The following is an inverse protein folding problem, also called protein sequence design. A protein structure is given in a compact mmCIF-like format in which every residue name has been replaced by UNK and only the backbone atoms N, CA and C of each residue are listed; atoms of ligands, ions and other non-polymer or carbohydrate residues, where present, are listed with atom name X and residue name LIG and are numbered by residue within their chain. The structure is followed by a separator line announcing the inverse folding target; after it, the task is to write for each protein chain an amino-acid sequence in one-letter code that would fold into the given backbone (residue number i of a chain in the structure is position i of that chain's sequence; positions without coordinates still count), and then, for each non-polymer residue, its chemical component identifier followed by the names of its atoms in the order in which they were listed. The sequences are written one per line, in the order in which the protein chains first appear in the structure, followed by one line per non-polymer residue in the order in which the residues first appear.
data_IF_918709718912
#
_entry.id   IF_918709718912
#
_cell.length_a   1.000
_cell.length_b   1.000
_cell.length_c   1.000
_cell.angle_alpha   90.00
_cell.angle_beta   90.00
_cell.angle_gamma   90.00
#
_symmetry.space_group_name_H-M   'P 1'
#
loop_
_entity.id
_entity.type
_entity.pdbx_description
1 polymer ?
#
# COMPACT_ATOMS: atom_id res chain seq x y z
N UNK A 1 -13.50 18.49 3.31
CA UNK A 1 -13.81 16.70 3.31
C UNK A 1 -13.95 16.05 2.00
N UNK A 2 -15.16 16.82 1.15
CA UNK A 2 -15.13 16.03 0.00
C UNK A 2 -14.37 15.96 -1.06
N UNK A 3 -13.46 16.94 -1.16
CA UNK A 3 -12.42 17.07 -2.17
C UNK A 3 -11.50 16.52 -1.56
N UNK A 4 -11.02 16.19 -0.83
CA UNK A 4 -10.02 15.35 -0.16
C UNK A 4 -10.42 14.21 -0.87
N UNK A 5 -11.40 13.42 -0.37
CA UNK A 5 -11.82 11.96 -0.69
C UNK A 5 -11.78 11.70 -1.95
N UNK A 6 -12.17 12.55 -2.71
CA UNK A 6 -12.13 12.57 -4.71
C UNK A 6 -10.74 12.39 -4.97
N UNK A 7 -10.28 13.37 -4.53
CA UNK A 7 -8.77 13.45 -4.68
C UNK A 7 -7.94 12.10 -4.58
N UNK A 8 -8.08 11.81 -3.45
CA UNK A 8 -7.37 10.46 -2.97
C UNK A 8 -7.85 9.18 -3.67
N UNK A 9 -9.16 9.13 -3.59
CA UNK A 9 -10.24 8.18 -4.31
C UNK A 9 -9.36 8.03 -5.74
N UNK A 10 -9.38 9.20 -6.40
CA UNK A 10 -8.88 9.36 -8.03
C UNK A 10 -7.64 8.83 -8.35
N UNK A 11 -6.49 9.42 -7.45
CA UNK A 11 -5.00 8.96 -6.80
C UNK A 11 -4.99 7.14 -6.85
N UNK A 12 -5.31 7.34 -6.10
CA UNK A 12 -4.98 5.62 -5.44
C UNK A 12 -5.66 4.52 -6.93
N UNK A 13 -6.60 5.45 -7.49
CA UNK A 13 -7.51 4.02 -8.19
C UNK A 13 -6.30 4.35 -9.54
N UNK A 14 -5.75 5.65 -9.31
CA UNK A 14 -4.91 5.89 -10.65
C UNK A 14 -3.53 5.04 -10.19
N UNK A 15 -2.40 5.14 -9.13
CA UNK A 15 -1.69 4.70 -8.68
C UNK A 15 -1.68 2.66 -9.00
N UNK A 16 -2.99 2.48 -8.49
CA UNK A 16 -3.42 0.53 -8.58
C UNK A 16 -3.39 0.54 -10.25
N UNK A 17 -4.42 1.46 -11.01
CA UNK A 17 -4.37 0.81 -12.59
C UNK A 17 -2.70 1.37 -13.65
N UNK A 18 -2.32 1.85 -12.80
CA UNK A 18 -0.61 2.56 -13.43
C UNK A 18 0.04 1.12 -12.95
N UNK A 19 0.38 0.45 -11.65
CA UNK A 19 0.46 -0.66 -11.36
C UNK A 19 0.06 -1.99 -12.55
N UNK A 20 -1.38 -2.28 -12.48
CA UNK A 20 -1.46 -3.21 -13.30
C UNK A 20 -0.78 -2.72 -15.17
N UNK A 21 -0.57 -2.16 -15.35
CA UNK A 21 0.21 -1.36 -16.77
C UNK A 21 1.91 -1.96 -16.61
N UNK A 22 2.18 -1.50 -15.26
CA UNK A 22 3.53 -1.29 -14.97
C UNK A 22 4.58 -2.33 -14.95
N UNK A 23 3.61 -3.21 -13.34
CA UNK A 23 4.21 -4.12 -12.81
C UNK A 23 3.69 -5.68 -13.64
N UNK A 24 2.27 -5.78 -13.54
CA UNK A 24 1.60 -6.85 -13.94
C UNK A 24 1.39 -7.54 -15.37
N UNK A 25 1.71 -6.30 -16.44
CA UNK A 25 1.09 -6.82 -17.60
C UNK A 25 1.63 -7.91 -18.37
N UNK A 26 2.84 -8.37 -17.79
CA UNK A 26 3.51 -9.11 -18.91
C UNK A 26 3.71 -10.51 -17.98
N UNK A 27 3.06 -10.56 -16.21
CA UNK A 27 3.02 -11.74 -15.53
C UNK A 27 2.04 -12.82 -15.61
N UNK A 28 1.93 -13.97 -15.59
CA UNK A 28 0.74 -14.83 -16.00
C UNK A 28 -0.21 -14.73 -14.88
N UNK A 29 -1.66 -15.10 -14.50
CA UNK A 29 -2.64 -14.74 -13.34
C UNK A 29 -2.61 -16.58 -13.12
N UNK A 30 -1.93 -16.46 -11.67
CA UNK A 30 -2.41 -18.34 -11.21
C UNK A 30 -3.40 -18.04 -9.99
N UNK A 31 -3.82 -19.31 -9.38
CA UNK A 31 -4.77 -19.25 -8.46
C UNK A 31 -3.65 -18.57 -7.23
N UNK A 32 -4.08 -18.06 -6.06
CA UNK A 32 -3.84 -17.54 -5.24
C UNK A 32 -2.35 -18.15 -4.62
N UNK A 33 -1.54 -17.43 -4.34
CA UNK A 33 -0.19 -18.31 -3.36
C UNK A 33 0.00 -17.42 -2.78
N UNK A 34 1.32 -18.09 -2.04
CA UNK A 34 1.70 -17.60 -0.71
C UNK A 34 3.43 -17.37 -1.09
N UNK A 35 3.98 -16.09 -0.79
CA UNK A 35 5.67 -16.49 -0.99
C UNK A 35 5.84 -15.76 -0.27
N UNK A 36 7.21 -16.65 0.95
CA UNK A 36 8.49 -15.98 1.34
C UNK A 36 9.76 -15.30 0.92
N UNK A 37 9.66 -14.12 1.25
CA UNK A 37 10.55 -13.40 0.61
C UNK A 37 11.17 -12.48 1.56
N UNK A 38 11.10 -12.90 2.97
CA UNK A 38 11.42 -12.49 3.98
C UNK A 38 12.89 -12.26 4.56
N UNK A 39 14.21 -13.01 3.25
CA UNK A 39 15.43 -12.69 2.85
C UNK A 39 16.05 -12.01 1.35
N UNK A 40 14.83 -11.66 0.54
CA UNK A 40 14.96 -11.02 -0.81
C UNK A 40 15.16 -10.03 -0.49
N UNK A 41 15.96 -9.32 -1.74
CA UNK A 41 16.91 -8.06 -2.21
C UNK A 41 17.36 -7.58 -0.98
N UNK A 42 17.92 -8.03 0.17
CA UNK A 42 18.91 -7.43 0.91
C UNK A 42 18.10 -6.80 1.73
N UNK A 43 16.59 -6.64 2.56
CA UNK A 43 15.83 -6.01 2.72
C UNK A 43 15.37 -4.58 2.71
N UNK A 44 15.78 -4.31 1.23
CA UNK A 44 15.01 -2.98 0.42
C UNK A 44 14.19 -3.16 0.31
N UNK A 45 13.76 -4.30 -0.34
CA UNK A 45 11.94 -4.59 -0.29
C UNK A 45 11.00 -3.95 0.77
N UNK A 46 11.35 -4.54 1.85
CA UNK A 46 11.11 -4.32 3.62
C UNK A 46 10.66 -3.12 3.75
N UNK A 47 11.80 -2.51 3.48
CA UNK A 47 12.33 -1.20 3.85
C UNK A 47 11.45 0.05 3.06
N UNK A 48 11.36 -0.49 2.02
CA UNK A 48 10.24 0.04 0.40
C UNK A 48 9.17 -0.21 0.78
N UNK A 49 8.61 -1.15 1.78
CA UNK A 49 7.07 -1.37 2.26
C UNK A 49 7.31 -0.68 3.44
N UNK A 50 7.63 -0.53 4.29
CA UNK A 50 7.70 0.48 5.68
C UNK A 50 7.81 1.93 5.36
N UNK A 51 8.72 2.16 4.60
CA UNK A 51 8.75 3.54 4.54
C UNK A 51 7.50 3.92 3.27
N UNK A 52 7.28 3.52 2.20
CA UNK A 52 6.57 3.65 1.34
C UNK A 52 4.89 3.79 2.80
N UNK A 53 4.59 2.56 3.36
CA UNK A 53 3.79 2.84 4.75
C UNK A 53 3.59 3.87 5.51
N UNK A 54 4.84 4.15 6.23
CA UNK A 54 4.78 5.45 7.03
C UNK A 54 4.91 6.67 6.17
N UNK A 55 5.03 6.81 4.97
CA UNK A 55 4.56 8.00 4.05
C UNK A 55 3.22 8.37 4.06
N UNK A 56 3.07 7.16 3.29
CA UNK A 56 1.54 7.62 2.93
C UNK A 56 0.49 7.74 4.03
N UNK A 57 0.63 7.32 5.38
CA UNK A 57 0.65 7.56 6.73
C UNK A 57 0.41 9.00 7.09
N UNK A 58 1.76 9.29 6.62
CA UNK A 58 2.49 10.55 7.15
C UNK A 58 1.33 11.98 6.42
N UNK A 59 1.23 11.40 5.02
CA UNK A 59 0.39 12.30 4.22
C UNK A 59 -1.33 12.05 4.61
N UNK A 60 -1.68 11.01 5.01
CA UNK A 60 -2.84 11.13 5.06
C UNK A 60 -3.04 11.75 6.36
N UNK A 61 -2.45 11.57 7.58
CA UNK A 61 -2.47 12.46 8.60
C UNK A 61 -2.42 13.83 8.43
N UNK A 62 -1.93 14.36 7.83
CA UNK A 62 -1.19 16.03 7.60
C UNK A 62 -2.65 16.87 6.85
N UNK A 63 -3.01 15.72 5.69
CA UNK A 63 -4.13 15.92 4.82
C UNK A 63 -5.08 15.75 5.78
N UNK A 64 -5.65 15.39 6.65
CA UNK A 64 -7.08 15.52 7.59
C UNK A 64 -6.96 16.47 8.17
N UNK A 65 -5.84 16.59 8.98
CA UNK A 65 -5.47 17.96 9.71
C UNK A 65 -5.81 18.98 9.01
N UNK A 66 -5.30 19.20 7.79
CA UNK A 66 -5.55 20.41 6.73
C UNK A 66 -6.98 20.27 6.41
N UNK A 67 -8.06 19.37 6.41
CA UNK A 67 -9.35 19.37 6.17
C UNK A 67 -10.29 19.57 7.60
N UNK A 68 -9.15 20.22 8.47
CA UNK A 68 -10.67 20.23 9.62
C UNK A 68 -10.65 19.34 10.57
N UNK A 69 -10.28 18.06 9.84
CA UNK A 69 -10.06 16.74 11.42
C UNK A 69 -9.81 17.38 12.38
N UNK A 70 -10.18 16.89 13.34
CA UNK A 70 -9.34 16.88 15.05
C UNK A 70 -8.66 15.70 15.13
N UNK A 71 -7.02 16.33 15.71
CA UNK A 71 -6.27 15.67 15.47
C UNK A 71 -6.08 14.00 15.93
N UNK A 72 -6.83 13.43 17.07
CA UNK A 72 -7.00 12.24 17.72
C UNK A 72 -7.87 11.43 16.40
N UNK A 73 -8.69 11.86 15.41
CA UNK A 73 -8.89 11.39 14.66
C UNK A 73 -8.29 10.93 13.45
N UNK A 74 -7.34 12.24 13.28
CA UNK A 74 -6.86 12.18 11.83
C UNK A 74 -5.66 11.12 12.00
N UNK A 75 -4.85 11.09 13.71
CA UNK A 75 -3.94 10.17 14.16
C UNK A 75 -4.51 8.78 13.73
N UNK A 76 -5.45 8.21 13.86
CA UNK A 76 -6.34 6.68 13.81
C UNK A 76 -6.12 6.62 12.27
N UNK A 77 -7.24 7.79 11.60
CA UNK A 77 -7.27 7.30 10.28
C UNK A 77 -6.42 7.42 8.96
N UNK A 78 -5.42 8.33 9.63
CA UNK A 78 -4.68 8.96 8.33
C UNK A 78 -3.27 7.95 9.09
N UNK A 79 -3.02 7.72 10.11
CA UNK A 79 -2.17 6.54 10.71
C UNK A 79 -2.23 5.40 9.83
N UNK A 80 -3.46 4.84 9.62
CA UNK A 80 -3.50 3.41 9.24
C UNK A 80 -3.70 3.62 7.84
N UNK A 81 -3.64 4.54 7.52
CA UNK A 81 -3.79 4.64 5.71
C UNK A 81 -2.99 3.84 4.75
N UNK A 82 -2.15 4.03 5.59
CA UNK A 82 -0.54 3.19 4.79
C UNK A 82 -0.82 2.06 4.21
N UNK A 83 -0.77 1.12 5.90
CA UNK A 83 -1.22 -0.11 5.44
C UNK A 83 -2.40 -0.65 4.91
N UNK A 84 -3.37 0.03 4.81
CA UNK A 84 -4.69 -0.13 4.33
C UNK A 84 -4.33 0.11 2.29
N UNK A 85 -3.10 0.73 2.18
CA UNK A 85 -3.49 1.45 0.99
C UNK A 85 -2.09 0.15 0.31
N UNK A 86 -1.34 -0.56 1.22
CA UNK A 86 -0.46 -1.13 1.00
C UNK A 86 -0.81 -2.65 0.62
N UNK A 87 -1.42 -2.91 1.61
CA UNK A 87 -2.49 -4.47 1.62
C UNK A 87 -2.57 -4.82 0.54
N UNK A 88 -3.84 -4.11 -0.54
CA UNK A 88 -4.02 -4.78 -1.24
C UNK A 88 -3.31 -4.96 -2.58
N UNK A 89 -1.84 -4.49 -2.82
CA UNK A 89 -0.91 -5.01 -3.54
C UNK A 89 -0.34 -6.35 -3.23
N UNK A 90 -0.30 -6.84 -2.09
CA UNK A 90 -0.03 -8.29 -1.79
C UNK A 90 -0.90 -8.97 -2.00
N UNK A 91 -1.99 -8.76 -2.05
CA UNK A 91 -3.49 -9.19 -2.36
C UNK A 91 -3.04 -9.61 -3.74
N UNK A 92 -2.92 -8.78 -4.73
CA UNK A 92 -2.41 -8.25 -6.11
C UNK A 92 -1.50 -9.44 -6.49
N UNK A 93 0.31 -9.59 -5.74
CA UNK A 93 0.92 -10.26 -6.03
C UNK A 93 0.31 -11.80 -5.45
N UNK A 94 -0.11 -12.03 -4.60
CA UNK A 94 -1.01 -13.39 -4.49
C UNK A 94 -1.85 -13.76 -5.51
N UNK A 95 -1.77 -13.15 -7.17
CA UNK A 95 -2.52 -13.54 -8.19
C UNK A 95 -1.61 -13.48 -9.17
N UNK A 96 -0.33 -13.26 -9.12
CA UNK A 96 0.19 -12.90 -10.26
C UNK A 96 1.83 -14.47 -9.94
N UNK A 97 2.07 -14.96 -10.90
CA UNK A 97 3.29 -16.30 -11.16
C UNK A 97 4.75 -15.85 -10.35
N UNK A 98 5.15 -14.65 -10.85
CA UNK A 98 6.35 -14.27 -10.64
C UNK A 98 6.45 -13.13 -8.81
N UNK A 99 5.19 -13.19 -8.66
CA UNK A 99 5.11 -12.56 -7.42
C UNK A 99 5.08 -13.79 -6.41
N UNK A 100 3.74 -13.19 -5.52
CA UNK A 100 2.92 -13.98 -4.45
C UNK A 100 2.71 -13.18 -2.88
N UNK A 101 1.85 -13.81 -2.45
CA UNK A 101 1.40 -12.78 -0.77
C UNK A 101 2.15 -13.18 -0.37
N UNK A 102 2.82 -11.79 0.51
CA UNK A 102 3.81 -12.27 2.07
C UNK A 102 3.46 -11.22 2.63
N UNK A 103 3.74 -12.57 3.90
CA UNK A 103 3.42 -11.89 5.12
C UNK A 103 4.32 -11.22 5.61
N UNK A 104 6.08 -11.40 5.50
CA UNK A 104 6.79 -10.42 5.58
C UNK A 104 6.28 -8.86 5.21
N UNK A 105 5.69 -8.85 4.18
CA UNK A 105 5.72 -7.27 3.68
C UNK A 105 4.59 -7.17 3.91
N UNK A 106 2.97 -7.58 4.74
CA UNK A 106 2.23 -7.24 5.15
C UNK A 106 2.64 -6.72 6.86
N UNK A 107 3.88 -7.40 7.23
CA UNK A 107 4.51 -7.13 8.48
C UNK A 107 4.87 -5.65 8.61
N UNK A 108 6.23 -5.60 6.94
CA UNK A 108 6.80 -4.28 7.01
C UNK A 108 5.85 -3.11 6.53
N UNK A 109 4.29 -3.36 6.10
CA UNK A 109 3.50 -2.53 5.97
C UNK A 109 3.00 -1.96 7.26
N UNK A 110 3.17 -2.58 8.32
CA UNK A 110 2.75 -2.05 9.71
C UNK A 110 3.59 -1.30 10.25
N UNK A 111 4.75 -0.58 9.73
CA UNK A 111 5.78 0.66 10.58
C UNK A 111 5.27 1.60 9.53
#
# INVERSE_FOLDING_TARGET
MATLITSATIAYTGSMAYLQFVWYKDSERVPFQFYNDFRGYNQIDKFGHAYGAYLESYIGFHSLLWAGVPRKKAAIFGGCLGFMLQLPIEIWDGMYEEWGFSWSDVGANAF
#
